data_IF_601607546820
#
_entry.id   IF_601607546820
#
_cell.length_a   1.000
_cell.length_b   1.000
_cell.length_c   1.000
_cell.angle_alpha   90.00
_cell.angle_beta   90.00
_cell.angle_gamma   90.00
#
_symmetry.space_group_name_H-M   'P 1'
#
loop_
_entity.id
_entity.type
_entity.pdbx_description
1 polymer ?
#
# COMPACT_ATOMS: atom_id res chain seq x y z
N UNK A 1 -57.25 -21.36 -23.08
CA UNK A 1 -56.10 -21.36 -22.76
C UNK A 1 -55.44 -22.62 -21.97
N UNK A 2 -54.52 -23.06 -22.72
CA UNK A 2 -54.02 -24.49 -21.70
C UNK A 2 -53.10 -24.10 -20.76
N UNK A 3 -52.87 -25.32 -19.80
CA UNK A 3 -52.00 -24.89 -18.76
C UNK A 3 -50.84 -26.02 -19.36
N UNK A 4 -49.65 -24.99 -19.07
CA UNK A 4 -48.39 -25.69 -19.32
C UNK A 4 -47.80 -26.29 -18.06
N UNK A 5 -47.46 -27.62 -18.56
CA UNK A 5 -47.51 -28.55 -17.75
C UNK A 5 -45.76 -27.73 -17.57
N UNK A 6 -45.98 -27.73 -16.12
CA UNK A 6 -44.48 -27.52 -15.21
C UNK A 6 -43.92 -29.08 -15.63
N UNK A 7 -42.44 -28.84 -16.12
CA UNK A 7 -41.65 -30.40 -15.95
C UNK A 7 -41.06 -30.67 -15.27
N UNK A 8 -41.72 -31.94 -14.54
CA UNK A 8 -41.18 -32.52 -12.97
C UNK A 8 -39.72 -32.01 -13.11
N UNK A 9 -39.65 -31.37 -11.88
CA UNK A 9 -38.46 -31.87 -10.81
C UNK A 9 -38.39 -32.99 -10.08
N UNK A 10 -37.40 -33.73 -11.49
CA UNK A 10 -37.00 -35.38 -10.15
C UNK A 10 -36.42 -34.84 -8.93
N UNK A 11 -36.96 -35.23 -7.70
CA UNK A 11 -36.50 -34.95 -6.51
C UNK A 11 -35.85 -36.32 -6.74
N UNK A 12 -34.17 -36.43 -7.06
CA UNK A 12 -33.64 -37.32 -6.67
C UNK A 12 -33.65 -37.65 -4.92
N UNK A 13 -33.98 -39.49 -4.76
CA UNK A 13 -34.22 -39.31 -3.32
C UNK A 13 -32.54 -39.08 -2.63
N UNK A 14 -32.73 -38.51 -1.85
CA UNK A 14 -31.51 -37.80 -1.40
C UNK A 14 -30.53 -39.48 -0.61
N UNK A 15 -29.87 -40.04 -1.08
CA UNK A 15 -28.87 -40.86 -0.77
C UNK A 15 -28.22 -39.89 0.53
N UNK A 16 -28.30 -40.64 1.85
CA UNK A 16 -28.34 -40.22 2.84
C UNK A 16 -27.19 -39.60 3.51
N UNK A 17 -26.45 -39.04 2.94
CA UNK A 17 -25.32 -37.68 3.29
C UNK A 17 -25.77 -37.41 4.99
N UNK A 18 -25.25 -37.65 6.13
CA UNK A 18 -25.44 -37.00 6.85
C UNK A 18 -25.80 -35.45 6.74
N UNK A 19 -26.88 -34.92 7.75
CA UNK A 19 -26.76 -33.46 7.32
C UNK A 19 -25.48 -32.51 7.56
N UNK A 20 -25.04 -33.25 8.44
CA UNK A 20 -23.25 -32.48 9.00
C UNK A 20 -21.95 -32.56 8.14
N UNK A 21 -22.15 -33.54 7.00
CA UNK A 21 -21.18 -33.50 6.20
C UNK A 21 -21.21 -32.27 5.12
N UNK A 22 -23.06 -32.32 4.70
CA UNK A 22 -23.51 -31.45 3.66
C UNK A 22 -23.22 -29.81 4.23
N UNK A 23 -23.37 -29.98 5.10
CA UNK A 23 -22.88 -28.19 6.05
C UNK A 23 -21.74 -27.95 6.16
N UNK A 24 -20.90 -28.68 6.47
CA UNK A 24 -19.33 -28.46 6.35
C UNK A 24 -18.83 -28.16 5.11
N UNK A 25 -19.10 -29.31 4.47
CA UNK A 25 -18.78 -29.19 2.87
C UNK A 25 -18.98 -28.02 2.00
N UNK A 26 -20.23 -27.44 2.53
CA UNK A 26 -20.92 -25.60 2.09
C UNK A 26 -20.23 -25.02 2.75
N UNK A 27 -19.94 -24.80 4.55
CA UNK A 27 -18.89 -24.01 4.76
C UNK A 27 -18.01 -24.06 4.54
N UNK A 28 -16.90 -24.85 4.32
CA UNK A 28 -15.21 -24.69 3.82
C UNK A 28 -15.68 -24.52 2.59
N UNK A 29 -16.75 -25.11 1.38
CA UNK A 29 -16.88 -23.92 0.55
C UNK A 29 -16.79 -22.87 -0.06
N UNK A 30 -17.67 -22.14 0.90
CA UNK A 30 -17.87 -20.59 1.31
C UNK A 30 -16.48 -20.35 1.90
N UNK A 31 -16.02 -20.79 2.48
CA UNK A 31 -14.48 -20.13 3.05
C UNK A 31 -13.73 -19.83 2.17
N UNK A 32 -13.15 -21.07 1.16
CA UNK A 32 -12.54 -20.93 -0.18
C UNK A 32 -12.77 -20.23 -1.04
N UNK A 33 -13.93 -19.81 -1.32
CA UNK A 33 -14.57 -18.57 -1.92
C UNK A 33 -14.03 -17.22 -1.47
N UNK A 34 -14.59 -17.30 -0.14
CA UNK A 34 -14.34 -15.75 0.65
C UNK A 34 -12.53 -15.67 0.38
N UNK A 35 -11.90 -16.35 1.06
CA UNK A 35 -10.52 -16.73 1.26
C UNK A 35 -10.07 -16.13 -0.30
N UNK A 36 -10.17 -16.64 -1.52
CA UNK A 36 -9.65 -16.50 -2.48
C UNK A 36 -10.19 -15.05 -3.55
N UNK A 37 -11.37 -14.70 -2.93
CA UNK A 37 -11.75 -13.38 -3.46
C UNK A 37 -10.64 -12.16 -2.54
N UNK A 38 -10.69 -12.38 -1.58
CA UNK A 38 -9.85 -11.10 -0.36
C UNK A 38 -8.22 -11.12 -1.65
N UNK A 39 -7.78 -12.39 -1.38
CA UNK A 39 -7.08 -12.63 -1.80
C UNK A 39 -6.39 -11.94 -3.31
N UNK A 40 -6.95 -12.28 -3.92
CA UNK A 40 -7.50 -11.42 -5.21
C UNK A 40 -7.74 -9.76 -5.25
N UNK A 41 -8.82 -9.11 -4.50
CA UNK A 41 -8.65 -7.95 -3.81
C UNK A 41 -7.44 -7.25 -3.25
N UNK A 42 -6.54 -8.04 -2.34
CA UNK A 42 -5.23 -7.42 -1.74
C UNK A 42 -4.46 -7.17 -2.96
N UNK A 43 -4.05 -8.34 -3.82
CA UNK A 43 -2.84 -8.19 -4.95
C UNK A 43 -3.31 -7.00 -6.11
N UNK A 44 -4.50 -6.95 -6.09
CA UNK A 44 -4.99 -5.71 -7.30
C UNK A 44 -4.73 -4.30 -6.90
N UNK A 45 -4.94 -4.39 -5.21
CA UNK A 45 -4.47 -3.58 -4.51
C UNK A 45 -3.38 -2.56 -4.53
N UNK A 46 -2.56 -3.70 -4.33
CA UNK A 46 -0.90 -3.42 -4.51
C UNK A 46 -0.62 -3.54 -5.56
N UNK A 47 -0.77 -4.22 -6.11
CA UNK A 47 -0.21 -3.63 -7.68
C UNK A 47 -0.39 -2.74 -8.41
N UNK A 48 -2.02 -1.89 -8.28
CA UNK A 48 -2.46 -0.95 -8.88
C UNK A 48 -1.45 0.44 -8.07
N UNK A 49 -1.50 0.55 -6.42
CA UNK A 49 -0.84 1.19 -6.13
C UNK A 49 0.79 1.29 -6.60
N UNK A 50 1.39 -0.23 -6.68
CA UNK A 50 2.96 -0.01 -6.80
C UNK A 50 3.03 0.39 -8.26
N UNK A 51 2.22 0.20 -9.41
CA UNK A 51 2.19 0.99 -10.85
C UNK A 51 1.67 2.36 -10.62
N UNK A 52 0.65 2.81 -10.10
CA UNK A 52 0.93 4.10 -10.11
C UNK A 52 1.88 5.18 -9.62
N UNK A 53 2.73 4.87 -8.56
CA UNK A 53 3.78 5.44 -7.65
C UNK A 53 4.72 5.34 -8.72
N UNK A 54 5.22 4.28 -9.14
CA UNK A 54 6.09 3.99 -10.37
C UNK A 54 5.86 4.88 -11.80
N UNK A 55 4.62 4.86 -12.14
CA UNK A 55 4.08 6.32 -13.26
C UNK A 55 4.38 7.42 -12.50
N UNK A 56 4.13 7.42 -11.43
CA UNK A 56 4.42 9.22 -10.94
C UNK A 56 5.52 9.70 -10.77
N UNK A 57 6.76 8.66 -10.24
CA UNK A 57 7.92 8.75 -10.04
C UNK A 57 8.79 8.78 -11.73
N UNK A 58 8.14 8.00 -12.61
CA UNK A 58 9.27 8.03 -13.98
C UNK A 58 8.30 9.09 -15.03
N UNK A 59 6.67 9.61 -14.30
CA UNK A 59 6.62 10.59 -15.08
C UNK A 59 7.65 12.48 -15.03
N UNK A 60 7.85 12.14 -13.31
CA UNK A 60 8.56 13.55 -12.85
C UNK A 60 9.53 13.48 -13.27
N UNK A 61 10.79 12.15 -13.75
CA UNK A 61 11.83 12.09 -14.62
C UNK A 61 11.47 12.86 -15.84
N UNK A 62 10.78 12.61 -16.74
CA UNK A 62 10.50 12.68 -17.86
C UNK A 62 10.39 13.90 -18.13
N UNK A 63 9.49 14.66 -17.44
CA UNK A 63 9.44 15.97 -16.94
C UNK A 63 10.85 16.79 -16.73
N UNK A 64 11.68 16.46 -16.12
CA UNK A 64 12.92 16.87 -15.56
C UNK A 64 13.31 18.37 -16.53
N UNK A 65 13.68 17.78 -17.64
CA UNK A 65 14.35 18.51 -18.52
C UNK A 65 13.45 19.58 -19.41
N UNK A 66 12.03 18.96 -19.15
CA UNK A 66 11.20 20.28 -19.81
C UNK A 66 11.42 21.48 -19.32
N UNK A 67 11.49 21.44 -18.34
CA UNK A 67 10.79 22.43 -16.92
C UNK A 67 12.55 23.21 -16.67
N UNK A 68 13.27 22.64 -17.50
CA UNK A 68 14.89 23.23 -16.47
C UNK A 68 15.06 24.28 -17.83
N UNK A 69 14.71 23.95 -18.58
CA UNK A 69 14.82 24.84 -19.74
C UNK A 69 13.98 26.39 -19.52
N UNK A 70 12.54 25.87 -18.93
CA UNK A 70 11.46 27.00 -18.90
C UNK A 70 11.14 27.50 -17.77
N UNK A 71 12.03 27.02 -16.24
CA UNK A 71 12.20 27.67 -15.18
C UNK A 71 13.32 28.64 -15.18
N UNK A 72 14.05 29.28 -16.26
CA UNK A 72 15.85 30.31 -15.48
C UNK A 72 14.43 31.21 -14.50
N UNK A 73 14.91 31.55 -13.58
CA UNK A 73 14.76 32.81 -12.96
C UNK A 73 13.23 32.60 -12.25
N UNK A 74 12.49 30.93 -12.34
CA UNK A 74 11.84 31.18 -11.15
C UNK A 74 11.68 30.01 -10.36
N UNK A 75 11.90 30.14 -8.76
CA UNK A 75 12.28 29.49 -7.76
C UNK A 75 11.42 28.68 -7.85
N UNK A 76 12.14 27.17 -8.20
CA UNK A 76 11.53 25.68 -7.83
C UNK A 76 10.24 25.73 -6.88
N UNK A 77 10.72 26.04 -6.06
CA UNK A 77 9.51 25.96 -5.04
C UNK A 77 8.29 26.42 -4.92
N UNK A 78 8.24 27.26 -5.47
CA UNK A 78 6.97 28.33 -6.16
C UNK A 78 6.25 27.44 -7.06
N UNK A 79 6.41 26.46 -7.52
CA UNK A 79 6.12 25.86 -8.65
C UNK A 79 5.65 24.33 -8.12
N UNK A 80 5.82 23.64 -7.14
CA UNK A 80 5.45 22.63 -5.95
C UNK A 80 4.10 23.40 -5.48
N UNK A 81 2.54 22.61 -6.01
CA UNK A 81 1.96 23.24 -5.08
C UNK A 81 1.72 22.10 -3.43
N UNK A 82 2.02 21.54 -3.67
CA UNK A 82 2.17 20.25 -2.21
C UNK A 82 3.40 20.79 -1.63
N UNK A 83 3.96 21.91 -1.78
CA UNK A 83 5.07 22.16 -0.63
C UNK A 83 4.31 22.20 0.77
N UNK A 84 3.44 22.29 1.00
CA UNK A 84 2.82 22.29 2.81
C UNK A 84 3.41 21.09 2.98
N UNK A 85 2.57 20.13 2.45
CA UNK A 85 2.50 18.66 2.41
C UNK A 85 4.09 18.18 2.33
N UNK A 86 4.77 18.55 1.38
CA UNK A 86 6.03 17.84 1.63
C UNK A 86 6.65 18.54 2.87
N UNK A 87 6.27 19.83 3.29
CA UNK A 87 7.08 20.13 4.85
C UNK A 87 6.38 19.46 6.03
N UNK A 88 4.76 18.65 5.90
CA UNK A 88 4.30 18.07 6.62
C UNK A 88 5.27 16.34 6.81
N UNK A 89 5.35 15.84 5.23
CA UNK A 89 6.41 14.82 5.13
C UNK A 89 7.58 14.67 5.63
N UNK A 90 8.23 15.42 5.70
CA UNK A 90 9.45 16.00 5.87
C UNK A 90 9.35 15.49 7.89
N UNK A 91 8.80 16.28 8.51
CA UNK A 91 8.46 16.38 9.64
C UNK A 91 7.89 15.25 10.04
N UNK A 92 6.86 14.62 10.11
CA UNK A 92 6.04 13.43 10.35
C UNK A 92 6.01 12.40 9.65
N UNK A 93 6.42 12.37 8.78
CA UNK A 93 6.32 11.06 7.14
C UNK A 93 5.79 9.94 7.94
N UNK A 94 7.26 9.46 8.69
CA UNK A 94 6.69 7.89 9.32
C UNK A 94 5.49 7.71 9.69
N UNK A 95 5.38 8.81 10.60
CA UNK A 95 3.93 8.74 11.86
C UNK A 95 2.64 9.21 10.63
N UNK A 96 2.55 9.76 9.61
CA UNK A 96 1.39 9.77 8.81
C UNK A 96 0.63 8.31 8.44
N UNK A 97 1.17 7.58 7.70
CA UNK A 97 0.72 6.16 7.81
C UNK A 97 0.08 5.40 9.04
N UNK A 98 0.35 6.02 10.28
CA UNK A 98 -0.50 5.66 11.81
C UNK A 98 -1.55 5.91 11.81
N UNK A 99 -1.89 7.00 11.61
CA UNK A 99 -3.04 7.70 11.19
C UNK A 99 -4.36 6.78 10.68
N UNK A 100 -3.94 5.72 9.67
CA UNK A 100 -5.07 4.99 9.24
C UNK A 100 -5.17 4.03 10.22
N UNK A 101 -4.51 3.04 10.95
CA UNK A 101 -4.73 2.20 12.03
C UNK A 101 -5.33 2.77 13.44
N UNK A 102 -5.00 4.05 13.49
CA UNK A 102 -6.00 4.89 14.70
C UNK A 102 -7.21 4.79 14.61
N UNK A 103 -7.18 5.66 13.40
CA UNK A 103 -8.68 6.10 12.60
C UNK A 103 -9.47 4.76 12.85
N UNK A 104 -9.65 3.74 11.88
CA UNK A 104 -9.96 2.43 11.67
C UNK A 104 -10.59 1.83 13.16
N UNK A 105 -8.96 1.78 14.32
CA UNK A 105 -9.52 1.72 15.68
C UNK A 105 -9.63 0.02 15.42
N UNK A 106 -9.59 -0.44 17.32
CA UNK A 106 -9.90 -1.92 16.70
C UNK A 106 -10.90 -2.22 17.02
N UNK A 107 -11.95 -2.66 15.95
CA UNK A 107 -13.25 -2.88 15.87
C UNK A 107 -13.73 -3.83 16.06
N UNK A 108 -13.71 -4.48 17.40
CA UNK A 108 -14.45 -5.36 17.72
C UNK A 108 -14.53 -7.06 17.71
N UNK A 109 -13.61 -6.93 17.41
CA UNK A 109 -12.68 -8.56 17.04
C UNK A 109 -12.33 -9.03 18.44
N UNK A 110 -12.66 -9.66 19.28
CA UNK A 110 -12.21 -10.09 20.33
C UNK A 110 -10.69 -10.65 20.14
N UNK A 111 -9.96 -10.31 19.73
CA UNK A 111 -8.01 -10.37 19.43
C UNK A 111 -7.46 -8.84 19.41
N UNK A 112 -7.63 -7.70 20.43
CA UNK A 112 -7.76 -6.67 19.33
C UNK A 112 -6.41 -5.66 19.97
N UNK A 113 -5.51 -6.10 21.25
CA UNK A 113 -4.21 -5.75 21.30
C UNK A 113 -3.05 -6.30 20.14
N UNK A 114 -3.29 -7.14 19.84
CA UNK A 114 -2.06 -8.08 18.76
C UNK A 114 -2.08 -6.81 17.00
N UNK A 115 -2.81 -6.73 16.84
CA UNK A 115 -2.85 -6.19 15.87
C UNK A 115 -2.44 -4.60 15.67
N UNK A 116 -2.44 -3.77 16.21
CA UNK A 116 -2.01 -2.06 16.39
C UNK A 116 -0.52 -2.36 17.11
N UNK A 117 -0.28 -3.33 18.00
CA UNK A 117 1.06 -3.46 18.04
C UNK A 117 1.96 -4.14 17.07
N UNK A 118 1.30 -5.23 16.33
CA UNK A 118 2.30 -5.20 15.34
C UNK A 118 2.51 -4.31 14.47
N UNK A 119 1.47 -3.73 13.90
CA UNK A 119 1.04 -2.81 12.87
C UNK A 119 2.80 -1.49 13.32
N UNK A 120 2.51 -1.40 14.85
CA UNK A 120 3.69 -0.17 15.13
C UNK A 120 4.91 -0.82 14.69
N UNK A 121 5.12 -1.81 15.23
CA UNK A 121 6.22 -2.78 15.46
C UNK A 121 6.73 -2.54 13.77
N UNK A 122 5.85 -2.77 12.81
CA UNK A 122 6.40 -3.13 11.65
C UNK A 122 6.94 -1.62 11.06
N UNK A 123 5.58 -0.64 11.39
CA UNK A 123 6.16 0.87 10.96
C UNK A 123 7.12 1.02 11.60
N UNK A 124 7.92 1.04 13.11
CA UNK A 124 8.97 0.88 13.22
C UNK A 124 10.13 0.93 12.68
N UNK A 125 9.77 -0.86 12.03
CA UNK A 125 10.97 -1.45 11.73
C UNK A 125 11.37 -0.96 10.42
N UNK A 126 10.47 -0.41 9.70
CA UNK A 126 10.16 0.59 8.19
C UNK A 126 10.67 1.78 8.37
N UNK A 127 10.42 2.79 9.68
CA UNK A 127 11.35 3.64 9.97
C UNK A 127 13.32 3.68 10.20
N UNK A 128 13.02 2.36 10.94
CA UNK A 128 14.32 2.22 11.70
C UNK A 128 15.30 1.79 10.44
N UNK A 129 14.56 1.15 9.74
CA UNK A 129 15.71 0.51 8.21
C UNK A 129 15.60 1.69 6.86
N UNK A 130 14.62 2.84 7.17
CA UNK A 130 15.09 3.80 6.24
C UNK A 130 15.92 4.60 7.25
N UNK A 131 16.34 5.02 8.25
CA UNK A 131 17.21 5.49 8.98
C UNK A 131 18.66 4.94 8.40
N UNK A 132 18.32 3.33 8.83
CA UNK A 132 19.92 2.98 8.46
C UNK A 132 20.65 3.02 6.89
N UNK A 133 19.49 3.06 5.92
CA UNK A 133 19.37 3.40 4.87
C UNK A 133 20.11 4.93 4.32
N UNK A 134 19.60 5.64 4.59
CA UNK A 134 19.73 6.82 5.06
C UNK A 134 21.78 7.05 5.64
N UNK A 135 21.45 6.62 6.86
CA UNK A 135 23.24 6.74 7.42
C UNK A 135 24.10 6.04 6.32
N UNK A 136 23.52 4.88 5.82
CA UNK A 136 25.09 4.62 4.79
C UNK A 136 24.87 4.84 3.82
N UNK A 137 23.78 6.04 2.86
CA UNK A 137 23.97 6.51 1.74
C UNK A 137 24.47 7.66 2.18
N UNK A 138 24.86 8.59 3.22
CA UNK A 138 25.51 9.53 3.26
C UNK A 138 27.18 9.43 2.50
N UNK A 139 27.57 10.70 2.22
CA UNK A 139 28.39 11.23 1.44
C UNK A 139 29.81 10.48 2.33
N UNK A 140 29.56 10.20 3.61
CA UNK A 140 30.80 10.31 4.25
C UNK A 140 30.57 8.93 5.01
N UNK A 141 29.48 8.12 4.45
CA UNK A 141 29.57 6.45 5.15
C UNK A 141 29.89 5.68 4.12
N UNK A 142 30.46 4.18 4.79
CA UNK A 142 31.03 3.51 4.76
C UNK A 142 30.89 2.50 3.15
N UNK A 143 29.61 2.60 2.95
CA UNK A 143 29.08 2.05 1.25
C UNK A 143 29.04 3.16 0.75
N UNK A 144 29.30 4.02 1.17
CA UNK A 144 29.31 5.18 -0.36
C UNK A 144 30.83 5.12 -0.77
N UNK A 145 32.07 4.99 0.15
CA UNK A 145 32.92 5.17 -0.50
C UNK A 145 33.46 3.79 -0.66
N UNK A 146 33.15 2.40 -0.38
CA UNK A 146 33.33 0.84 -0.90
C UNK A 146 32.34 0.61 -2.17
N UNK A 147 31.60 1.17 -2.59
CA UNK A 147 30.62 0.87 -4.08
C UNK A 147 31.46 2.07 -4.79
N UNK A 148 31.74 2.74 -5.00
CA UNK A 148 32.17 3.87 -6.05
C UNK A 148 33.44 5.50 -6.02
N UNK A 149 34.52 4.27 -6.13
CA UNK A 149 35.99 5.28 -6.12
C UNK A 149 36.03 6.17 -7.05
N UNK A 150 35.12 6.79 -7.53
CA UNK A 150 34.87 7.73 -8.44
C UNK A 150 34.62 8.91 -7.89
N UNK A 151 36.07 9.86 -7.54
CA UNK A 151 35.89 11.48 -8.02
C UNK A 151 34.77 12.19 -7.88
N UNK A 152 34.54 12.80 -6.74
CA UNK A 152 34.29 14.21 -6.82
C UNK A 152 35.62 15.07 -6.30
N UNK A 153 35.53 15.26 -7.90
CA UNK A 153 36.31 17.05 -7.97
C UNK A 153 35.51 18.14 -8.20
N UNK A 154 34.38 18.00 -7.38
CA UNK A 154 33.45 19.63 -7.54
C UNK A 154 32.78 19.48 -6.10
N UNK A 155 33.21 20.33 -5.01
CA UNK A 155 32.67 20.01 -3.78
C UNK A 155 31.06 20.52 -3.74
N UNK A 156 30.42 19.95 -4.63
CA UNK A 156 29.20 19.81 -4.31
C UNK A 156 28.29 18.59 -3.81
N UNK A 157 27.82 18.84 -2.73
CA UNK A 157 27.14 17.67 -1.92
C UNK A 157 26.42 17.05 -2.32
N UNK A 158 26.43 16.27 -3.73
CA UNK A 158 25.50 15.54 -4.96
C UNK A 158 25.22 14.36 -3.81
N UNK A 159 23.83 14.40 -3.46
CA UNK A 159 23.50 13.09 -2.67
C UNK A 159 22.94 12.18 -3.63
N UNK A 160 23.75 10.81 -3.52
CA UNK A 160 23.68 9.73 -4.01
C UNK A 160 22.53 9.40 -4.41
N UNK A 161 21.19 9.23 -3.71
CA UNK A 161 19.98 8.93 -3.85
C UNK A 161 18.83 10.24 -3.40
N UNK A 162 17.58 9.94 -3.49
CA UNK A 162 16.92 11.01 -3.62
C UNK A 162 16.22 10.47 -2.21
N UNK A 163 16.62 11.41 -1.04
CA UNK A 163 16.24 11.01 0.12
C UNK A 163 14.54 10.95 0.23
N UNK A 164 14.26 12.12 -0.97
CA UNK A 164 12.33 11.98 -0.53
C UNK A 164 11.89 11.42 -1.54
N UNK A 165 12.23 10.22 -2.44
CA UNK A 165 11.54 9.38 -3.16
C UNK A 165 11.47 8.05 -2.49
N UNK A 166 12.54 8.43 -1.50
CA UNK A 166 13.02 6.88 -0.64
C UNK A 166 12.10 6.92 0.33
N UNK A 167 11.84 8.27 0.89
CA UNK A 167 10.93 8.59 1.62
C UNK A 167 9.27 7.96 1.44
N UNK A 168 9.38 8.51 0.42
CA UNK A 168 8.16 8.68 -0.23
C UNK A 168 7.84 7.05 -0.25
N UNK A 169 8.68 6.23 -0.83
CA UNK A 169 8.80 4.60 -1.04
C UNK A 169 8.17 3.85 0.32
N UNK A 170 8.88 4.26 0.99
CA UNK A 170 8.62 3.71 2.72
C UNK A 170 7.05 3.70 2.69
N UNK A 171 6.88 5.29 2.75
CA UNK A 171 5.33 5.35 2.78
C UNK A 171 4.18 4.80 2.22
N UNK A 172 4.13 4.88 0.87
CA UNK A 172 3.34 4.37 0.24
C UNK A 172 2.96 3.06 -0.21
N UNK A 173 4.46 1.74 0.57
CA UNK A 173 4.43 0.84 0.65
C UNK A 173 3.82 0.22 2.25
N UNK A 174 3.70 1.31 3.10
CA UNK A 174 2.72 1.20 4.47
C UNK A 174 1.48 1.60 3.96
N UNK A 175 0.88 2.43 3.36
CA UNK A 175 -0.36 2.39 2.61
C UNK A 175 -0.76 1.88 1.92
N UNK A 176 -0.34 1.21 0.87
CA UNK A 176 -0.45 0.16 0.10
C UNK A 176 -1.55 -1.02 0.75
N UNK A 177 -0.12 -1.70 1.93
CA UNK A 177 -0.50 -2.69 2.29
C UNK A 177 -1.73 -2.27 3.73
N UNK A 178 -2.07 -1.06 3.96
CA UNK A 178 -3.08 -0.68 4.88
C UNK A 178 -4.42 -0.64 3.94
N UNK A 179 -4.56 -0.16 3.03
CA UNK A 179 -5.51 0.02 1.67
C UNK A 179 -5.98 -1.87 1.16
N UNK A 180 -4.71 -2.48 1.18
CA UNK A 180 -5.63 -3.57 0.93
C UNK A 180 -6.30 -4.70 2.13
N UNK A 181 -5.85 -4.50 3.32
CA UNK A 181 -6.33 -4.44 4.25
C UNK A 181 -7.84 -4.51 4.47
N UNK A 182 -7.99 -2.96 4.22
CA UNK A 182 -9.24 -2.63 4.36
C UNK A 182 -10.17 -3.03 3.10
N UNK A 183 -9.70 -3.06 2.25
CA UNK A 183 -10.04 -3.72 1.20
C UNK A 183 -10.92 -4.93 1.44
N UNK A 184 -9.94 -5.78 1.56
CA UNK A 184 -10.38 -7.41 2.26
C UNK A 184 -11.21 -7.19 3.52
N UNK A 185 -11.38 -6.36 3.91
CA UNK A 185 -12.44 -6.37 5.18
C UNK A 185 -13.22 -6.00 4.70
N UNK A 186 -13.51 -4.74 3.89
CA UNK A 186 -14.84 -4.47 3.51
C UNK A 186 -15.29 -5.55 2.56
N UNK A 187 -14.90 -6.82 1.77
CA UNK A 187 -15.14 -7.60 1.23
C UNK A 187 -15.66 -8.66 1.76
N UNK A 188 -15.24 -8.93 3.37
CA UNK A 188 -15.49 -10.01 4.26
C UNK A 188 -16.68 -8.92 4.57
N UNK A 189 -17.02 -8.34 4.94
CA UNK A 189 -18.24 -7.56 5.45
C UNK A 189 -19.82 -8.06 4.62
N UNK A 190 -19.11 -7.50 3.49
CA UNK A 190 -19.87 -7.61 2.49
C UNK A 190 -20.34 -9.18 1.99
N UNK A 191 -19.56 -10.19 2.25
CA UNK A 191 -19.81 -11.33 1.96
C UNK A 191 -20.81 -12.16 3.07
N UNK A 192 -21.05 -11.55 4.09
CA UNK A 192 -21.16 -11.92 5.43
C UNK A 192 -22.66 -11.81 5.87
N UNK A 193 -23.00 -11.13 4.52
CA UNK A 193 -24.65 -10.56 4.90
C UNK A 193 -24.89 -9.41 6.42
N UNK A 194 -23.85 -9.30 6.82
CA UNK A 194 -23.91 -8.37 8.29
C UNK A 194 -23.96 -6.66 7.80
N UNK A 195 -24.90 -6.74 6.95
CA UNK A 195 -25.39 -5.60 5.89
C UNK A 195 -26.47 -4.38 6.88
N UNK A 196 -26.91 -5.33 8.07
CA UNK A 196 -27.78 -4.13 9.13
C UNK A 196 -26.74 -4.14 10.56
N UNK A 197 -26.46 -2.42 10.07
CA UNK A 197 -26.12 -2.07 11.31
C UNK A 197 -27.27 -1.57 12.39
N UNK A 198 -26.73 -2.76 13.66
CA UNK A 198 -27.31 -2.87 14.67
C UNK A 198 -26.54 -1.17 15.31
N UNK A 199 -26.98 -0.97 16.43
CA UNK A 199 -26.37 0.41 16.63
C UNK A 199 -25.09 0.83 16.68
N UNK A 200 -24.15 -0.58 17.35
CA UNK A 200 -22.95 -0.15 17.22
C UNK A 200 -22.17 -1.01 16.08
N UNK A 201 -22.49 -1.31 15.50
CA UNK A 201 -21.89 -1.69 13.87
C UNK A 201 -21.71 -0.34 12.64
N UNK A 202 -22.82 0.36 13.26
CA UNK A 202 -22.94 1.83 12.29
C UNK A 202 -21.31 2.50 12.45
N UNK A 203 -20.95 2.15 13.83
CA UNK A 203 -19.88 3.15 14.22
C UNK A 203 -18.18 2.71 13.22
N UNK A 204 -18.10 1.18 13.71
CA UNK A 204 -16.77 0.47 13.07
C UNK A 204 -16.98 0.59 11.37
N UNK A 205 -18.08 0.39 10.95
CA UNK A 205 -18.54 0.55 9.69
C UNK A 205 -18.05 2.38 8.73
N UNK A 206 -18.11 3.16 9.25
CA UNK A 206 -18.18 4.47 9.02
C UNK A 206 -16.59 4.59 9.64
N UNK A 207 -16.12 4.13 10.88
CA UNK A 207 -14.00 3.71 10.58
C UNK A 207 -13.40 3.10 9.76
N UNK A 208 -14.16 1.98 8.92
CA UNK A 208 -13.42 1.28 7.97
C UNK A 208 -13.56 2.40 7.17
N UNK A 209 -14.60 3.10 6.38
CA UNK A 209 -14.21 4.16 5.48
C UNK A 209 -13.56 5.00 5.78
N UNK A 210 -13.88 5.52 6.70
CA UNK A 210 -12.93 6.61 6.73
C UNK A 210 -11.19 6.11 6.71
N UNK A 211 -10.80 5.27 7.20
CA UNK A 211 -9.43 4.72 6.80
C UNK A 211 -9.10 4.37 5.67
N UNK A 212 -10.51 3.92 4.85
CA UNK A 212 -9.68 3.47 3.74
C UNK A 212 -9.76 4.94 3.12
N UNK A 213 -10.77 6.31 2.92
CA UNK A 213 -10.78 7.44 2.41
C UNK A 213 -8.98 8.18 2.72
N UNK A 214 -9.18 7.91 4.24
CA UNK A 214 -7.71 8.47 4.55
C UNK A 214 -6.32 7.74 3.81
N UNK A 215 -6.63 6.57 3.78
CA UNK A 215 -5.35 5.90 3.08
C UNK A 215 -5.34 6.17 1.82
N UNK A 216 -6.76 6.37 0.84
CA UNK A 216 -6.53 7.16 -0.46
C UNK A 216 -6.07 8.28 -0.83
N UNK A 217 -6.21 9.19 0.17
CA UNK A 217 -5.98 10.87 0.04
C UNK A 217 -4.48 10.54 0.34
N UNK A 218 -3.83 9.79 1.39
CA UNK A 218 -2.75 10.17 1.63
C UNK A 218 -1.69 9.43 0.89
N UNK A 219 -2.35 8.48 0.21
CA UNK A 219 -1.46 7.66 -0.71
C UNK A 219 -1.43 8.19 -2.15
N UNK A 220 -2.49 9.15 -2.58
CA UNK A 220 -2.16 10.11 -4.00
C UNK A 220 -1.58 11.34 -3.26
N UNK A 221 -1.89 12.17 -2.22
CA UNK A 221 -0.74 13.01 -1.91
C UNK A 221 0.93 12.87 -1.91
N UNK A 222 1.20 11.68 -1.26
CA UNK A 222 2.08 10.61 -1.29
C UNK A 222 2.98 10.80 -2.99
N UNK A 223 2.35 10.31 -3.93
CA UNK A 223 2.21 9.86 -4.68
C UNK A 223 2.48 10.79 -5.61
N UNK A 224 1.69 11.59 -5.97
CA UNK A 224 1.66 13.35 -6.83
C UNK A 224 3.21 14.13 -5.45
N UNK A 225 3.51 14.45 -4.32
CA UNK A 225 4.64 14.78 -4.10
C UNK A 225 5.78 14.28 -4.69
N UNK A 226 6.20 13.06 -5.27
CA UNK A 226 6.97 12.14 -5.42
C UNK A 226 7.10 12.53 -6.89
N UNK A 227 6.01 12.82 -7.56
CA UNK A 227 6.35 13.68 -8.78
C UNK A 227 6.62 14.62 -9.17
N UNK A 228 6.53 15.59 -7.92
CA UNK A 228 6.80 16.86 -8.08
C UNK A 228 8.66 17.19 -7.54
N UNK A 229 8.52 16.34 -6.80
CA UNK A 229 9.99 15.47 -6.25
C UNK A 229 11.02 15.42 -7.43
N UNK A 230 10.47 14.27 -8.32
CA UNK A 230 11.29 13.86 -9.03
C UNK A 230 11.34 14.86 -10.56
N UNK A 231 10.47 15.61 -10.55
CA UNK A 231 10.81 16.93 -11.59
C UNK A 231 11.20 18.16 -11.25
N UNK A 232 11.15 18.26 -9.98
CA UNK A 232 11.84 19.55 -9.98
C UNK A 232 13.10 19.49 -9.04
N UNK A 233 13.51 18.64 -8.05
CA UNK A 233 14.32 18.99 -6.87
C UNK A 233 15.49 18.16 -7.38
N UNK A 234 15.56 17.03 -7.60
CA UNK A 234 16.54 16.16 -8.35
C UNK A 234 16.53 15.60 -9.80
N UNK A 235 18.13 15.13 -10.28
CA UNK A 235 18.12 14.35 -11.42
C UNK A 235 17.69 13.47 -11.46
N UNK A 236 17.32 12.98 -12.82
CA UNK A 236 16.58 11.61 -13.11
C UNK A 236 17.85 10.44 -12.32
N UNK A 237 18.75 10.71 -12.53
CA UNK A 237 19.89 9.64 -12.23
C UNK A 237 19.83 9.35 -10.65
N UNK A 238 19.79 9.97 -9.66
CA UNK A 238 18.96 10.00 -8.51
C UNK A 238 17.93 9.55 -7.89
N UNK A 239 16.47 10.03 -8.65
CA UNK A 239 15.46 9.48 -8.71
C UNK A 239 15.52 8.21 -9.00
N UNK A 240 16.24 7.77 -10.56
CA UNK A 240 15.79 6.20 -10.50
C UNK A 240 16.49 5.12 -9.65
N UNK A 241 17.68 5.47 -8.69
CA UNK A 241 18.30 4.88 -8.02
C UNK A 241 17.20 4.69 -6.78
N UNK A 242 17.15 5.62 -6.64
CA UNK A 242 16.09 6.25 -5.39
C UNK A 242 14.72 5.17 -5.27
N UNK A 243 14.30 5.08 -6.54
CA UNK A 243 12.88 4.16 -6.86
C UNK A 243 13.17 2.50 -7.08
N UNK A 244 14.20 2.26 -7.64
CA UNK A 244 15.00 1.17 -7.47
C UNK A 244 14.93 0.64 -5.91
N UNK A 245 16.06 1.17 -5.36
CA UNK A 245 15.78 1.03 -4.09
C UNK A 245 14.74 0.71 -3.12
N UNK A 246 13.59 1.67 -3.65
CA UNK A 246 12.05 1.86 -2.64
C UNK A 246 11.69 0.61 -3.42
N UNK A 247 11.86 0.20 -4.69
CA UNK A 247 11.10 -1.06 -4.95
C UNK A 247 11.60 -2.34 -4.02
N UNK A 248 12.91 -2.48 -3.78
CA UNK A 248 13.61 -3.91 -3.97
C UNK A 248 13.07 -3.86 -2.15
N UNK A 249 13.18 -2.82 -1.31
CA UNK A 249 13.32 -2.66 0.00
C UNK A 249 12.09 -2.70 1.02
N UNK A 250 10.87 -1.67 0.13
CA UNK A 250 9.74 -1.41 0.42
C UNK A 250 8.34 -2.09 -0.15
N UNK A 251 8.27 -2.37 -1.80
CA UNK A 251 7.64 -2.79 -2.75
C UNK A 251 7.45 -3.98 -2.76
N UNK A 252 8.90 -4.74 -2.98
CA UNK A 252 8.83 -6.09 -3.27
C UNK A 252 8.81 -7.29 -2.39
N UNK A 253 9.04 -6.77 -1.17
CA UNK A 253 8.98 -7.81 -0.16
C UNK A 253 6.89 -7.81 0.27
N UNK A 254 6.19 -6.61 0.20
CA UNK A 254 4.79 -6.81 -0.09
C UNK A 254 4.38 -7.65 -1.44
N UNK A 255 4.63 -7.21 -1.99
CA UNK A 255 4.58 -8.21 -3.52
C UNK A 255 4.68 -9.69 -3.05
N UNK A 256 5.46 -9.96 -2.71
CA UNK A 256 6.44 -11.30 -2.79
C UNK A 256 5.29 -12.08 -1.83
N UNK A 257 4.97 -11.24 -0.27
CA UNK A 257 4.90 -11.57 0.66
C UNK A 257 2.97 -12.14 0.00
N UNK A 258 2.30 -11.21 -0.98
CA UNK A 258 1.16 -11.51 -1.55
C UNK A 258 1.01 -12.54 -2.33
N UNK A 259 1.59 -12.24 -2.48
CA UNK A 259 2.06 -13.90 -3.93
C UNK A 259 1.84 -15.17 -2.77
N UNK A 260 3.36 -15.43 -2.31
CA UNK A 260 3.22 -16.49 -1.91
C UNK A 260 2.00 -16.85 -0.78
N UNK A 261 1.52 -16.05 -0.76
CA UNK A 261 -0.37 -16.22 0.69
C UNK A 261 -1.17 -16.91 -0.42
N UNK A 262 -1.29 -16.39 -1.69
CA UNK A 262 -1.95 -17.15 -2.90
C UNK A 262 -1.40 -18.28 -3.34
N UNK A 263 -0.16 -19.03 -3.10
CA UNK A 263 0.07 -20.13 -3.60
C UNK A 263 0.11 -20.90 -2.64
N UNK A 264 0.40 -20.88 -1.16
CA UNK A 264 0.13 -21.69 -0.17
C UNK A 264 -1.63 -22.40 0.03
N UNK A 265 -2.65 -21.18 -0.57
CA UNK A 265 -3.69 -21.79 -0.57
C UNK A 265 -3.98 -22.30 -1.54
N UNK A 266 -3.32 -22.49 -2.61
CA UNK A 266 -3.64 -23.51 -4.37
C UNK A 266 -3.42 -25.02 -3.99
N UNK A 267 -2.27 -24.80 -2.97
CA UNK A 267 -1.96 -25.83 -2.45
C UNK A 267 -2.48 -27.07 -1.30
N UNK A 268 -3.35 -26.64 -0.73
CA UNK A 268 -4.23 -26.73 0.59
C UNK A 268 -5.26 -27.15 -0.26
#
# INVERSE_FOLDING_TARGET
MAPTARRGVVYSSPVSEPPLVACKREREGQRVRRATGQQVVTICVLGAAMVAWTAAVWMGCLWYEVDAHLMRGVPRSALNPLLPYDKLLRRVGPLLPLTVPLLRGEGDTGHAMPGVLHTLVIYTAFAALRIALYLAFQPDGAMANLLFTTSTAAGKHAHWLSDHILLGSSMLGMLAAEAAMLAAQLCSCRSSGAVAPSNGSSTAWRRLWAGAALTVVLWALTAIDMHFTARFFHPPQENVRAWAVGVFVFQAPLASWAIWQVSRRVSA
#
